data_IF_142793255870
#
_entry.id   IF_142793255870
#
_cell.length_a   1.000
_cell.length_b   1.000
_cell.length_c   1.000
_cell.angle_alpha   90.00
_cell.angle_beta   90.00
_cell.angle_gamma   90.00
#
_symmetry.space_group_name_H-M   'P 1'
#
loop_
_entity.id
_entity.type
_entity.pdbx_description
1 polymer ?
#
# COMPACT_ATOMS: atom_id res chain seq x y z
N UNK A 1 41.78 37.96 -37.34
CA UNK A 1 41.19 36.87 -38.30
C UNK A 1 42.15 35.89 -37.36
N UNK A 2 42.13 35.44 -36.45
CA UNK A 2 42.64 34.00 -35.90
C UNK A 2 41.63 33.06 -36.08
N UNK A 3 41.91 31.64 -36.13
CA UNK A 3 43.12 30.84 -35.90
C UNK A 3 42.79 29.25 -36.15
N UNK A 4 43.15 28.39 -37.00
CA UNK A 4 42.97 26.91 -36.95
C UNK A 4 42.45 26.33 -35.28
N UNK A 5 41.30 25.36 -35.64
CA UNK A 5 41.36 24.45 -34.70
C UNK A 5 40.84 23.20 -35.23
N UNK A 6 41.38 22.06 -34.87
CA UNK A 6 41.54 20.54 -35.50
C UNK A 6 39.99 19.92 -35.51
N UNK A 7 39.77 19.02 -36.42
CA UNK A 7 38.96 17.70 -36.55
C UNK A 7 39.45 17.27 -35.05
N UNK A 8 38.75 16.52 -34.17
CA UNK A 8 38.90 15.52 -33.42
C UNK A 8 37.28 14.77 -32.75
N UNK A 9 37.55 13.87 -33.98
CA UNK A 9 36.39 12.39 -33.65
C UNK A 9 36.73 11.94 -32.36
N UNK A 10 35.35 11.98 -32.13
CA UNK A 10 35.02 10.73 -31.11
C UNK A 10 33.92 10.29 -31.32
N UNK A 11 33.91 8.87 -31.73
CA UNK A 11 33.08 7.81 -31.44
C UNK A 11 33.01 7.38 -29.80
N UNK A 12 31.62 7.23 -29.44
CA UNK A 12 31.24 6.49 -28.10
C UNK A 12 30.24 7.07 -27.53
N UNK A 13 29.32 6.52 -27.23
CA UNK A 13 28.07 5.83 -26.32
C UNK A 13 27.98 7.53 -25.61
N UNK A 14 26.90 7.62 -26.34
CA UNK A 14 25.83 8.65 -25.30
C UNK A 14 25.20 7.50 -24.29
N UNK A 15 25.89 7.16 -23.20
CA UNK A 15 25.53 6.55 -22.02
C UNK A 15 24.60 7.63 -21.68
N UNK A 16 23.05 7.73 -21.77
CA UNK A 16 22.16 7.46 -20.70
C UNK A 16 22.24 7.43 -19.44
N UNK A 17 22.93 8.26 -19.16
CA UNK A 17 22.91 8.34 -17.34
C UNK A 17 22.02 8.28 -16.98
N UNK A 18 20.97 7.37 -16.58
CA UNK A 18 19.91 7.43 -16.13
C UNK A 18 20.09 7.68 -15.25
N UNK A 19 20.46 8.90 -14.23
CA UNK A 19 20.65 9.44 -13.26
C UNK A 19 19.17 8.70 -12.37
N UNK A 20 19.25 7.22 -11.59
CA UNK A 20 18.52 7.19 -10.72
C UNK A 20 18.40 8.03 -9.36
N UNK A 21 17.54 9.36 -9.73
CA UNK A 21 17.68 9.80 -8.75
C UNK A 21 16.63 9.45 -7.70
N UNK A 22 17.66 8.57 -6.09
CA UNK A 22 16.91 8.56 -5.07
C UNK A 22 15.80 9.18 -4.34
N UNK A 23 15.04 9.32 -5.01
CA UNK A 23 14.05 10.54 -4.18
C UNK A 23 13.67 9.31 -2.86
N UNK A 24 14.51 9.82 -1.87
CA UNK A 24 14.51 9.20 -0.56
C UNK A 24 12.63 9.69 -0.08
N UNK A 25 11.75 8.93 0.30
CA UNK A 25 10.66 9.74 1.07
C UNK A 25 10.93 10.82 2.34
N UNK A 26 12.12 10.76 2.69
CA UNK A 26 12.52 11.60 4.23
C UNK A 26 12.30 10.83 5.58
N UNK A 27 11.50 9.35 5.01
CA UNK A 27 10.60 9.17 6.56
C UNK A 27 11.68 7.62 7.28
N UNK A 28 11.71 8.13 8.14
CA UNK A 28 12.69 6.82 9.26
C UNK A 28 11.82 5.90 9.72
N UNK A 29 10.85 5.48 8.78
CA UNK A 29 9.21 4.50 8.96
C UNK A 29 9.68 3.25 8.32
N UNK A 30 9.57 2.00 8.96
CA UNK A 30 9.59 1.14 7.98
C UNK A 30 8.31 0.84 6.82
N UNK A 31 8.89 0.36 5.51
CA UNK A 31 7.53 0.02 4.61
C UNK A 31 7.69 -1.18 4.95
N UNK A 32 6.60 -1.89 4.86
CA UNK A 32 5.81 -3.24 4.98
C UNK A 32 5.50 -3.72 3.72
N UNK A 33 4.75 -3.13 2.50
CA UNK A 33 4.45 -3.19 1.35
C UNK A 33 4.39 -2.02 0.17
N UNK A 34 4.77 -2.20 -1.22
CA UNK A 34 5.04 -1.53 -1.96
C UNK A 34 3.76 -2.17 -3.35
N UNK A 35 3.03 -1.35 -4.00
CA UNK A 35 2.26 -1.76 -4.82
C UNK A 35 2.12 -0.56 -6.08
N UNK A 36 2.47 -1.45 -7.15
CA UNK A 36 2.32 -0.74 -8.47
C UNK A 36 1.02 -1.03 -9.35
N UNK A 37 0.65 0.39 -9.38
CA UNK A 37 -0.61 0.48 -9.91
C UNK A 37 -0.45 0.43 -11.66
N UNK A 38 0.95 1.39 -12.17
CA UNK A 38 0.75 1.27 -13.17
C UNK A 38 2.01 1.79 -13.57
N UNK A 39 2.73 1.89 -14.92
CA UNK A 39 3.93 2.79 -15.06
C UNK A 39 4.37 4.17 -14.49
N UNK A 40 3.63 4.52 -13.76
CA UNK A 40 3.96 5.99 -13.36
C UNK A 40 3.69 6.07 -11.83
N UNK A 41 2.14 5.23 -11.80
CA UNK A 41 1.31 5.17 -10.49
C UNK A 41 1.62 4.05 -9.49
N UNK A 42 2.74 4.35 -8.17
CA UNK A 42 2.70 3.22 -7.04
C UNK A 42 2.19 3.51 -6.01
N UNK A 43 2.28 2.77 -5.04
CA UNK A 43 1.95 3.16 -3.28
C UNK A 43 2.75 2.32 -2.53
N UNK A 44 2.93 3.03 -1.51
CA UNK A 44 3.82 2.07 -0.56
C UNK A 44 2.88 2.59 1.13
N UNK A 45 3.45 1.40 1.68
CA UNK A 45 2.33 1.64 3.24
C UNK A 45 3.07 1.35 4.60
N UNK A 46 3.34 1.60 5.47
CA UNK A 46 4.43 0.93 6.19
C UNK A 46 3.74 1.58 7.79
N UNK A 47 4.89 1.56 9.02
CA UNK A 47 4.85 1.86 9.77
C UNK A 47 4.22 3.33 10.53
N UNK A 48 3.54 3.31 11.76
CA UNK A 48 2.80 4.51 12.03
C UNK A 48 1.93 5.09 11.22
N UNK A 49 1.39 4.87 10.43
CA UNK A 49 0.40 5.25 9.65
C UNK A 49 0.55 5.81 8.35
N UNK A 50 2.28 5.17 7.75
CA UNK A 50 2.89 5.37 6.45
C UNK A 50 1.88 5.17 5.62
N UNK A 51 1.43 6.43 4.67
CA UNK A 51 0.87 6.03 3.41
C UNK A 51 1.13 7.08 2.65
N UNK A 52 2.17 6.50 1.82
CA UNK A 52 3.20 7.22 0.29
C UNK A 52 2.55 7.02 -1.16
N UNK A 53 2.85 8.10 -1.67
CA UNK A 53 1.72 7.87 -3.23
C UNK A 53 2.75 8.75 -4.06
N UNK A 54 3.15 7.88 -5.35
CA UNK A 54 4.01 8.23 -6.21
C UNK A 54 3.51 8.42 -8.05
N UNK A 55 3.14 9.56 -8.22
CA UNK A 55 2.96 9.77 -9.32
C UNK A 55 3.29 10.59 -10.48
N UNK A 56 4.83 9.31 -10.88
CA UNK A 56 6.11 9.63 -11.55
C UNK A 56 7.05 9.53 -10.91
N UNK A 57 8.06 10.40 -11.68
CA UNK A 57 9.35 10.36 -11.51
C UNK A 57 9.44 12.17 -11.22
N UNK A 58 10.80 12.44 -9.66
CA UNK A 58 11.35 11.33 -8.63
C UNK A 58 10.55 10.99 -7.34
N UNK A 59 9.89 11.95 -7.22
CA UNK A 59 9.55 12.16 -5.82
C UNK A 59 8.31 11.32 -4.77
N UNK A 60 8.40 11.25 -3.61
CA UNK A 60 6.95 10.46 -3.33
C UNK A 60 6.15 11.73 -2.29
N UNK A 61 5.08 11.66 -2.50
CA UNK A 61 3.96 12.26 -1.66
C UNK A 61 3.69 11.53 -0.31
N UNK A 62 3.38 12.11 0.57
CA UNK A 62 2.70 11.40 1.99
C UNK A 62 0.76 11.63 1.66
N UNK A 63 0.05 10.85 2.18
CA UNK A 63 -0.65 10.71 1.96
C UNK A 63 -1.84 10.43 3.51
N UNK A 64 -2.04 11.64 3.81
CA UNK A 64 -2.86 11.85 4.90
C UNK A 64 -4.64 11.37 5.05
N UNK A 65 -4.60 10.22 6.09
CA UNK A 65 -6.13 10.23 5.82
C UNK A 65 -6.84 10.32 7.39
N UNK A 66 -7.72 11.31 6.87
CA UNK A 66 -8.66 11.82 8.13
C UNK A 66 -9.04 10.75 8.59
N UNK A 67 -8.62 10.75 9.95
CA UNK A 67 -9.47 9.70 11.34
C UNK A 67 -8.27 8.91 11.51
N UNK A 68 -7.32 8.69 10.59
CA UNK A 68 -5.84 7.92 11.09
C UNK A 68 -4.82 9.05 11.71
N UNK A 69 -4.74 8.36 12.97
CA UNK A 69 -3.26 9.33 13.66
C UNK A 69 -1.90 8.79 13.63
N UNK A 70 -0.88 9.28 13.24
CA UNK A 70 0.48 8.92 12.93
C UNK A 70 0.49 8.38 14.14
N UNK A 71 1.20 7.35 14.27
CA UNK A 71 1.75 6.65 15.14
C UNK A 71 1.10 5.63 16.05
N UNK A 72 -0.24 5.51 15.40
CA UNK A 72 -1.82 4.37 15.75
C UNK A 72 -1.57 3.47 15.31
N UNK A 73 -0.90 3.08 14.15
CA UNK A 73 -1.57 1.84 12.92
C UNK A 73 -0.08 2.17 12.52
N UNK A 74 -0.49 0.07 11.94
CA UNK A 74 0.39 0.12 10.86
C UNK A 74 -0.30 -0.79 10.06
N UNK A 75 0.77 -0.47 8.80
CA UNK A 75 -0.17 -0.73 7.57
C UNK A 75 0.43 -2.03 6.74
N UNK A 76 0.09 -2.95 6.87
CA UNK A 76 0.59 -4.58 6.02
C UNK A 76 0.38 -4.43 4.66
N UNK A 77 -0.69 -4.49 4.07
CA UNK A 77 -1.20 -4.67 2.75
C UNK A 77 -1.03 -3.45 2.49
N UNK A 78 -1.67 -3.30 0.45
CA UNK A 78 -2.14 -2.58 -0.42
C UNK A 78 -1.88 -2.69 -1.23
N UNK A 79 -3.59 -3.26 -2.42
CA UNK A 79 -3.51 -3.35 -3.24
C UNK A 79 -4.77 -1.99 -4.37
N UNK A 80 -4.27 -2.00 -5.55
CA UNK A 80 -5.29 -0.94 -6.07
C UNK A 80 -5.84 -2.21 -7.29
N UNK A 81 -6.82 -2.15 -7.90
CA UNK A 81 -7.94 -2.29 -8.79
C UNK A 81 -6.90 -1.93 -10.22
N UNK A 82 -7.57 -0.32 -10.26
CA UNK A 82 -6.96 0.85 -10.74
C UNK A 82 -6.51 1.66 -9.91
N UNK A 83 -6.48 3.39 -10.63
CA UNK A 83 -6.24 3.96 -10.41
C UNK A 83 -6.79 4.90 -9.32
N UNK A 84 -8.24 4.84 -9.29
CA UNK A 84 -9.09 5.27 -8.51
C UNK A 84 -10.01 4.71 -7.37
N UNK A 85 -9.46 3.14 -7.40
CA UNK A 85 -10.22 2.24 -6.58
C UNK A 85 -9.33 1.38 -6.06
N UNK A 86 -8.64 1.70 -4.75
CA UNK A 86 -7.98 0.41 -3.65
C UNK A 86 -8.06 0.50 -2.72
N UNK A 87 -7.26 -0.31 -1.41
CA UNK A 87 -7.59 -0.89 -0.35
C UNK A 87 -6.52 -0.92 0.51
N UNK A 88 -6.19 -0.42 1.40
CA UNK A 88 -5.16 -0.58 2.15
C UNK A 88 -5.69 -1.48 4.14
N UNK A 89 -5.43 -2.70 4.19
CA UNK A 89 -4.73 -3.18 5.56
C UNK A 89 -3.57 -3.36 5.89
N UNK A 90 -4.09 -3.33 7.51
CA UNK A 90 -3.48 -3.35 8.73
C UNK A 90 -3.80 -3.43 9.84
N UNK A 91 -3.30 -2.77 11.00
CA UNK A 91 -3.69 -3.13 12.20
C UNK A 91 -3.33 -1.63 13.45
N UNK A 92 -4.05 -1.60 14.14
CA UNK A 92 -3.95 -0.80 15.16
C UNK A 92 -2.33 -0.80 16.01
N UNK A 93 -1.57 -0.01 16.07
CA UNK A 93 -0.57 -0.03 17.04
C UNK A 93 -0.85 0.79 18.32
N UNK A 94 -0.34 0.37 19.69
CA UNK A 94 -0.04 1.22 20.54
C UNK A 94 -1.00 0.33 21.85
N UNK A 95 -1.57 -0.56 21.86
CA UNK A 95 -1.61 -2.04 22.94
C UNK A 95 -1.51 -3.08 22.41
N UNK A 96 -0.24 -3.78 23.20
CA UNK A 96 0.48 -5.23 22.49
C UNK A 96 -1.24 -5.99 22.89
N UNK A 97 -2.40 -6.03 23.15
CA UNK A 97 -2.94 -6.74 22.81
C UNK A 97 -4.32 -6.03 22.31
N UNK A 98 -4.17 -5.07 21.32
CA UNK A 98 -5.35 -4.53 20.35
C UNK A 98 -4.19 -4.45 18.91
N UNK A 99 -4.39 -5.78 18.45
CA UNK A 99 -4.34 -6.08 16.86
C UNK A 99 -5.20 -5.82 16.05
N UNK A 100 -5.96 -4.57 16.07
CA UNK A 100 -6.98 -4.22 15.41
C UNK A 100 -7.38 -4.01 14.12
N UNK A 101 -7.46 -5.01 13.84
CA UNK A 101 -7.76 -4.97 11.84
C UNK A 101 -8.29 -4.00 11.57
N UNK A 102 -7.51 -3.68 10.75
CA UNK A 102 -8.41 -1.83 9.87
C UNK A 102 -8.09 -1.99 8.42
N UNK A 103 -9.18 -1.85 7.66
CA UNK A 103 -9.22 -1.68 6.14
C UNK A 103 -9.46 -0.20 5.63
N UNK A 104 -9.19 0.49 4.96
CA UNK A 104 -9.12 1.91 4.58
C UNK A 104 -9.46 1.58 2.84
N UNK A 105 -10.77 1.68 2.38
CA UNK A 105 -10.49 2.04 1.02
C UNK A 105 -10.86 3.34 0.15
N UNK A 106 -10.39 3.22 -1.20
CA UNK A 106 -10.61 4.92 -1.71
C UNK A 106 -11.44 4.37 -3.27
N UNK A 107 -12.14 5.36 -3.91
CA UNK A 107 -12.45 5.24 -5.02
C UNK A 107 -12.31 6.83 -5.71
N UNK A 108 -10.93 7.25 -5.49
CA UNK A 108 -10.84 8.48 -5.83
C UNK A 108 -9.38 8.58 -5.83
N UNK A 109 -8.72 7.42 -6.13
CA UNK A 109 -7.19 7.83 -5.99
C UNK A 109 -6.73 8.29 -4.99
N UNK A 110 -7.18 7.82 -3.78
CA UNK A 110 -6.50 8.03 -2.36
C UNK A 110 -6.58 9.11 -1.88
N UNK A 111 -7.67 10.74 -2.62
CA UNK A 111 -8.43 11.66 -1.87
C UNK A 111 -8.80 11.89 -0.59
N UNK A 112 -9.58 10.42 -1.00
CA UNK A 112 -10.44 10.27 0.57
C UNK A 112 -10.87 8.70 0.63
N UNK A 113 -10.67 8.26 1.64
CA UNK A 113 -10.43 6.99 2.34
C UNK A 113 -11.77 6.77 3.15
N UNK A 114 -12.76 5.40 2.68
CA UNK A 114 -13.18 4.99 3.90
C UNK A 114 -12.91 4.15 4.89
N UNK A 115 -13.34 4.14 6.23
CA UNK A 115 -12.51 3.33 7.12
C UNK A 115 -13.11 1.97 7.65
N UNK A 116 -13.21 1.43 7.46
CA UNK A 116 -14.05 -0.28 8.32
C UNK A 116 -13.01 -1.12 9.58
N UNK A 117 -13.79 -1.71 10.21
CA UNK A 117 -13.56 -2.61 11.21
C UNK A 117 -13.84 -3.41 11.31
N UNK A 118 -14.11 -4.67 10.63
CA UNK A 118 -14.51 -5.90 10.34
C UNK A 118 -14.08 -6.14 12.19
N UNK A 119 -14.92 -6.24 12.67
CA UNK A 119 -15.15 -7.15 14.21
C UNK A 119 -14.87 -8.79 14.01
N UNK A 120 -13.82 -9.85 14.64
CA UNK A 120 -13.67 -11.03 15.09
C UNK A 120 -15.23 -12.06 15.05
N UNK A 121 -14.84 -12.81 14.91
CA UNK A 121 -16.08 -13.72 15.57
C UNK A 121 -16.31 -13.51 17.03
N UNK A 122 -17.45 -14.10 17.69
CA UNK A 122 -17.48 -14.21 19.12
C UNK A 122 -16.62 -14.64 20.04
N UNK A 123 -15.93 -14.46 20.70
CA UNK A 123 -14.77 -15.41 21.39
C UNK A 123 -13.42 -15.58 20.82
N UNK A 124 -13.55 -14.73 19.58
CA UNK A 124 -12.20 -14.42 19.01
C UNK A 124 -11.22 -13.11 19.58
N UNK A 125 -9.63 -12.70 19.76
CA UNK A 125 -9.23 -11.88 20.36
C UNK A 125 -9.24 -10.58 18.70
N UNK A 126 -8.76 -9.80 18.96
CA UNK A 126 -8.42 -8.60 17.93
C UNK A 126 -6.81 -9.54 17.18
N UNK A 127 -7.30 -9.37 15.50
CA UNK A 127 -6.84 -10.03 14.74
C UNK A 127 -6.30 -9.01 13.62
N UNK A 128 -4.63 -9.02 13.19
CA UNK A 128 -4.17 -7.90 12.62
C UNK A 128 -4.48 -8.58 10.87
N UNK A 129 -4.74 -7.71 10.18
CA UNK A 129 -4.70 -8.09 8.43
C UNK A 129 -3.35 -8.00 8.15
N UNK A 130 -2.92 -9.12 7.73
CA UNK A 130 -1.72 -8.89 6.74
C UNK A 130 -1.53 -8.31 5.15
N UNK A 131 -2.55 -9.06 4.37
CA UNK A 131 -2.28 -8.54 3.22
C UNK A 131 -4.23 -8.47 2.76
N UNK A 132 -3.90 -7.84 1.40
CA UNK A 132 -5.49 -7.64 0.62
C UNK A 132 -5.57 -8.30 -0.62
N UNK A 133 -6.63 -8.68 -1.34
CA UNK A 133 -6.73 -8.54 -2.81
C UNK A 133 -7.65 -8.68 -3.09
N UNK A 134 -8.14 -7.98 -4.34
CA UNK A 134 -9.44 -8.40 -5.16
C UNK A 134 -9.18 -8.69 -6.57
N UNK A 135 -10.34 -9.46 -7.29
CA UNK A 135 -10.14 -10.17 -8.15
C UNK A 135 -11.23 -9.22 -8.83
N UNK A 136 -12.28 -8.39 -8.48
CA UNK A 136 -12.62 -7.21 -9.17
C UNK A 136 -13.17 -6.11 -8.28
N UNK A 137 -13.94 -5.15 -8.44
CA UNK A 137 -14.26 -4.41 -7.75
C UNK A 137 -15.52 -4.51 -6.67
N UNK A 138 -16.00 -6.14 -6.46
CA UNK A 138 -17.01 -6.19 -5.53
C UNK A 138 -16.64 -7.24 -4.88
N UNK A 139 -15.59 -8.26 -5.24
CA UNK A 139 -15.14 -9.15 -4.49
C UNK A 139 -13.73 -9.57 -4.19
N UNK A 140 -13.29 -9.37 -3.19
CA UNK A 140 -11.96 -9.61 -2.48
C UNK A 140 -11.54 -10.07 -0.92
N UNK A 141 -10.77 -10.35 -0.74
CA UNK A 141 -10.28 -11.41 0.50
C UNK A 141 -9.19 -10.23 1.01
N UNK A 142 -8.99 -10.76 2.76
CA UNK A 142 -8.19 -10.19 3.36
C UNK A 142 -7.60 -11.46 4.29
N UNK A 143 -6.26 -11.37 4.71
CA UNK A 143 -5.69 -12.17 5.19
C UNK A 143 -5.54 -12.17 6.70
N UNK A 144 -5.82 -12.53 7.76
CA UNK A 144 -6.44 -12.38 9.03
C UNK A 144 -5.35 -13.34 10.16
N UNK A 145 -4.80 -13.01 10.52
CA UNK A 145 -3.67 -13.92 11.62
C UNK A 145 -3.63 -15.09 10.83
N UNK A 146 -3.11 -16.21 11.91
CA UNK A 146 -3.00 -17.85 11.30
C UNK A 146 -4.03 -17.87 10.54
N UNK A 147 -5.45 -17.72 11.10
CA UNK A 147 -6.31 -18.90 11.07
C UNK A 147 -7.84 -18.35 10.22
N UNK A 148 -7.38 -17.14 10.07
CA UNK A 148 -8.63 -16.31 9.62
C UNK A 148 -8.29 -15.79 7.80
N UNK A 149 -9.57 -15.40 7.42
CA UNK A 149 -9.96 -14.85 6.06
C UNK A 149 -11.35 -13.93 5.81
N UNK A 150 -11.11 -12.80 5.44
CA UNK A 150 -12.22 -12.26 5.35
C UNK A 150 -12.72 -12.23 3.80
N UNK A 151 -14.08 -12.45 3.41
CA UNK A 151 -14.21 -12.01 2.17
C UNK A 151 -15.34 -11.43 2.44
N UNK A 152 -15.63 -10.12 1.14
CA UNK A 152 -16.40 -9.00 0.72
C UNK A 152 -16.99 -10.05 -0.42
N UNK A 153 -18.12 -9.09 -1.17
CA UNK A 153 -19.30 -9.12 -1.66
C UNK A 153 -19.23 -7.57 -2.65
N UNK A 154 -19.14 -6.72 -1.45
CA UNK A 154 -19.43 -5.24 -1.80
C UNK A 154 -18.65 -4.69 -2.17
N UNK A 155 -17.21 -4.93 -1.91
CA UNK A 155 -15.88 -4.03 -2.42
C UNK A 155 -15.68 -3.52 -0.84
N UNK A 156 -15.79 -4.30 -0.26
CA UNK A 156 -15.01 -4.25 1.04
C UNK A 156 -15.95 -2.96 1.96
N UNK A 157 -16.76 -2.55 1.77
CA UNK A 157 -17.89 -1.66 2.66
C UNK A 157 -18.22 -3.30 4.34
N UNK A 158 -18.80 -4.70 3.67
CA UNK A 158 -19.12 -5.44 4.47
C UNK A 158 -18.30 -6.34 4.54
N UNK A 159 -17.95 -7.57 5.35
CA UNK A 159 -16.54 -8.33 5.31
C UNK A 159 -17.19 -9.69 6.16
N UNK A 160 -17.23 -10.86 5.39
CA UNK A 160 -17.88 -12.02 6.51
C UNK A 160 -16.32 -12.92 6.52
N UNK A 161 -16.05 -12.78 7.84
CA UNK A 161 -15.24 -13.81 8.39
C UNK A 161 -15.36 -15.37 8.19
N UNK A 162 -13.97 -15.74 7.79
CA UNK A 162 -14.05 -17.72 7.60
C UNK A 162 -12.99 -18.05 8.05
N UNK A 163 -13.02 -19.07 8.39
CA UNK A 163 -11.83 -19.61 8.71
C UNK A 163 -11.14 -20.32 7.45
N UNK A 164 -9.73 -19.76 7.34
CA UNK A 164 -8.54 -20.75 6.81
C UNK A 164 -8.72 -21.82 7.10
N UNK A 165 -9.62 -22.89 6.83
CA UNK A 165 -9.68 -24.46 6.75
C UNK A 165 -8.81 -24.92 5.69
N UNK A 166 -7.44 -25.52 6.18
CA UNK A 166 -6.97 -26.21 5.30
C UNK A 166 -7.33 -27.09 4.89
N UNK A 167 -7.26 -27.44 3.22
CA UNK A 167 -7.84 -28.20 2.57
C UNK A 167 -7.40 -30.04 3.48
N UNK A 168 -8.45 -30.53 4.07
CA UNK A 168 -8.49 -31.81 4.17
C UNK A 168 -7.52 -31.98 5.71
N UNK A 169 -8.41 -33.08 6.43
CA UNK A 169 -8.30 -34.50 6.12
C UNK A 169 -9.67 -35.27 5.70
#
# INVERSE_FOLDING_TARGET
MMSRLMKLGLFGCAVLVCTVSLSSSHTNRNLNCVYRVDKALTWAVGDSGLILKRSGSPAWDTVDVAGIVQGDWDFHGVFFLNSNIGWVVGEKNGDPNSHLGIVLKTTNGGQTWFISWPSPPPGVGAIPFSDVHFVNQRHGWISAGEKYTLRTNDGGYTWVWMLAQGRGE
#
